data_IF_782449876122
#
_entry.id   IF_782449876122
#
_cell.length_a   1.000
_cell.length_b   1.000
_cell.length_c   1.000
_cell.angle_alpha   90.00
_cell.angle_beta   90.00
_cell.angle_gamma   90.00
#
_symmetry.space_group_name_H-M   'P 1'
#
loop_
_entity.id
_entity.type
_entity.pdbx_description
1 polymer ?
#
# COMPACT_ATOMS: atom_id res chain seq x y z
N UNK A 1 18.92 6.24 -3.37
CA UNK A 1 17.74 7.31 -3.08
C UNK A 1 17.21 7.51 -4.36
N UNK A 2 15.92 7.27 -4.01
CA UNK A 2 15.18 7.58 -5.27
C UNK A 2 14.84 9.53 -5.57
N UNK A 3 13.85 9.53 -6.46
CA UNK A 3 13.24 10.84 -6.70
C UNK A 3 11.66 11.31 -7.05
N UNK A 4 11.42 12.36 -6.75
CA UNK A 4 9.73 12.55 -7.40
C UNK A 4 9.88 12.77 -8.60
N UNK A 5 8.67 12.01 -9.49
CA UNK A 5 8.46 12.25 -10.59
C UNK A 5 6.63 12.61 -10.65
N UNK A 6 6.29 13.35 -11.84
CA UNK A 6 5.04 13.57 -12.02
C UNK A 6 4.24 12.45 -12.72
N UNK A 7 3.04 11.81 -12.74
CA UNK A 7 2.55 11.25 -13.39
C UNK A 7 0.93 11.19 -13.36
N UNK A 8 0.74 11.25 -14.64
CA UNK A 8 -0.58 11.40 -15.38
C UNK A 8 -1.77 10.66 -15.05
N UNK A 9 -3.21 10.65 -14.55
CA UNK A 9 -3.92 9.79 -14.49
C UNK A 9 -4.95 10.02 -15.99
N UNK A 10 -5.61 8.81 -15.83
CA UNK A 10 -6.28 8.93 -17.59
C UNK A 10 -7.53 10.20 -17.30
N UNK A 11 -7.90 10.76 -16.26
CA UNK A 11 -8.25 12.31 -16.26
C UNK A 11 -7.81 13.32 -16.16
N UNK A 12 -6.54 12.93 -16.71
CA UNK A 12 -5.67 14.42 -16.81
C UNK A 12 -5.06 14.42 -15.60
N UNK A 13 -5.38 14.23 -14.78
CA UNK A 13 -4.81 14.78 -13.42
C UNK A 13 -3.41 14.31 -13.08
N UNK A 14 -2.62 15.47 -12.58
CA UNK A 14 -1.58 15.36 -12.55
C UNK A 14 -0.92 15.30 -11.05
N UNK A 15 -0.58 14.35 -10.37
CA UNK A 15 0.43 13.80 -8.80
C UNK A 15 1.55 13.53 -9.19
N UNK A 16 2.26 14.12 -8.04
CA UNK A 16 3.44 13.67 -8.16
C UNK A 16 3.54 11.76 -7.57
N UNK A 17 5.06 11.27 -7.71
CA UNK A 17 5.54 9.87 -6.75
C UNK A 17 6.97 9.80 -6.83
N UNK A 18 6.94 9.20 -5.91
CA UNK A 18 8.23 9.24 -4.99
C UNK A 18 8.66 7.77 -6.19
N UNK A 19 10.14 7.81 -6.48
CA UNK A 19 10.55 6.18 -7.62
C UNK A 19 11.87 5.86 -7.25
N UNK A 20 12.29 4.69 -6.37
CA UNK A 20 13.21 4.22 -6.01
C UNK A 20 13.64 3.30 -6.96
N UNK A 21 14.62 3.34 -7.73
CA UNK A 21 15.23 2.09 -8.47
C UNK A 21 16.65 1.06 -8.08
N UNK A 22 15.85 -0.40 -8.55
CA UNK A 22 17.48 -1.11 -8.45
C UNK A 22 18.69 -0.53 -8.34
N UNK A 23 19.63 -1.35 -8.20
CA UNK A 23 21.07 -0.95 -8.53
C UNK A 23 21.15 -2.20 -10.04
N UNK A 24 19.80 -3.37 -10.37
CA UNK A 24 20.14 -4.50 -11.28
C UNK A 24 19.12 -4.05 -12.03
N UNK A 25 19.29 -5.01 -13.15
CA UNK A 25 18.00 -4.91 -14.37
C UNK A 25 16.90 -5.41 -14.21
N UNK A 26 15.71 -4.41 -14.20
CA UNK A 26 14.61 -4.30 -13.67
C UNK A 26 13.55 -5.68 -13.65
N UNK A 27 13.77 -6.49 -12.96
CA UNK A 27 12.41 -7.74 -13.45
C UNK A 27 10.90 -7.57 -12.34
N UNK A 28 11.11 -7.08 -11.99
CA UNK A 28 9.54 -6.55 -11.39
C UNK A 28 9.14 -5.16 -10.81
N UNK A 29 8.35 -4.97 -10.56
CA UNK A 29 8.35 -3.57 -10.29
C UNK A 29 6.93 -3.66 -9.04
N UNK A 30 7.11 -2.42 -7.79
CA UNK A 30 5.96 -2.73 -6.70
C UNK A 30 5.77 -1.20 -6.80
N UNK A 31 4.18 -1.26 -6.66
CA UNK A 31 3.53 0.27 -6.14
C UNK A 31 3.51 0.52 -4.70
N UNK A 32 3.95 1.25 -4.30
CA UNK A 32 4.18 1.19 -2.51
C UNK A 32 3.00 2.26 -1.98
N UNK A 33 1.94 2.03 -1.59
CA UNK A 33 0.71 3.22 -0.76
C UNK A 33 0.45 3.43 0.13
N UNK A 34 0.84 4.75 0.27
CA UNK A 34 1.11 5.48 1.69
C UNK A 34 -0.14 5.34 2.68
N UNK A 35 0.48 5.59 3.67
CA UNK A 35 -0.64 5.79 5.30
C UNK A 35 -1.05 7.15 4.89
N UNK A 36 -1.72 7.67 6.34
CA UNK A 36 -2.23 8.76 5.75
C UNK A 36 -1.36 10.27 6.44
N UNK A 37 -0.21 9.76 6.14
CA UNK A 37 1.03 10.58 5.76
C UNK A 37 1.64 11.55 4.86
N UNK A 38 1.05 10.84 3.76
CA UNK A 38 1.54 11.32 2.38
C UNK A 38 2.72 10.50 2.06
N UNK A 39 3.42 10.48 0.84
CA UNK A 39 5.08 10.06 0.78
C UNK A 39 6.13 10.76 1.60
N UNK A 40 6.35 10.33 3.17
CA UNK A 40 6.78 10.84 4.03
C UNK A 40 8.17 10.09 3.92
N UNK A 41 9.17 10.48 4.98
CA UNK A 41 10.15 9.65 5.15
C UNK A 41 9.85 7.62 5.47
N UNK A 42 8.93 7.06 6.48
CA UNK A 42 8.85 6.07 6.82
C UNK A 42 8.46 5.58 4.60
N UNK A 43 7.38 6.04 4.48
CA UNK A 43 7.16 5.56 2.91
C UNK A 43 8.51 5.36 1.82
N UNK A 44 9.18 6.42 1.90
CA UNK A 44 10.38 6.50 1.33
C UNK A 44 11.67 5.48 1.19
N UNK A 45 11.70 5.37 2.99
CA UNK A 45 12.23 4.55 3.15
C UNK A 45 12.29 2.98 3.19
N UNK A 46 10.84 2.68 3.10
CA UNK A 46 10.32 1.70 2.20
C UNK A 46 10.44 1.15 1.10
N UNK A 47 10.00 2.15 0.21
CA UNK A 47 10.37 2.65 -1.31
C UNK A 47 11.83 1.58 -1.59
N UNK A 48 12.97 2.78 -0.88
CA UNK A 48 14.47 2.66 -1.05
C UNK A 48 14.55 0.83 -0.26
N UNK A 49 13.52 0.25 0.84
CA UNK A 49 13.93 -1.33 1.26
C UNK A 49 13.96 -2.04 -0.46
N UNK A 50 12.32 -1.87 -0.61
CA UNK A 50 12.05 -2.82 -2.14
C UNK A 50 13.29 -2.41 -3.34
N UNK A 51 13.60 -1.42 -3.02
CA UNK A 51 14.73 -1.24 -4.30
C UNK A 51 15.97 -1.83 -4.59
N UNK A 52 16.91 -2.00 -3.26
CA UNK A 52 17.81 -2.15 -2.62
C UNK A 52 17.36 -4.23 -3.11
N UNK A 53 16.27 -4.97 -2.80
CA UNK A 53 15.71 -5.72 -3.01
C UNK A 53 15.92 -6.50 -4.36
N UNK A 54 15.83 -5.10 -5.02
CA UNK A 54 15.85 -5.78 -6.60
C UNK A 54 14.46 -5.11 -7.46
N UNK A 55 13.57 -4.87 -6.74
CA UNK A 55 12.31 -3.91 -7.71
C UNK A 55 12.35 -2.18 -8.41
N UNK A 56 11.91 -2.55 -9.26
CA UNK A 56 11.68 -0.97 -9.45
C UNK A 56 10.43 -0.19 -8.23
N UNK A 57 10.75 0.94 -7.60
CA UNK A 57 9.50 0.91 -6.88
C UNK A 57 8.72 2.56 -7.60
N UNK A 58 7.49 2.64 -7.11
CA UNK A 58 6.81 3.70 -7.35
C UNK A 58 5.57 3.94 -6.09
N UNK A 59 5.84 5.18 -5.53
CA UNK A 59 5.12 5.34 -4.33
C UNK A 59 4.09 6.40 -4.64
N UNK A 60 3.29 6.36 -5.07
CA UNK A 60 2.43 7.79 -5.79
C UNK A 60 1.88 8.63 -4.74
N UNK A 61 2.05 9.43 -4.40
CA UNK A 61 1.14 10.82 -3.59
C UNK A 61 -0.23 11.00 -3.49
N UNK A 62 -1.03 9.99 -3.20
CA UNK A 62 -2.25 10.00 -3.11
C UNK A 62 -3.43 11.32 -2.42
N UNK A 63 -2.28 11.87 -2.31
CA UNK A 63 -3.29 13.10 -1.39
C UNK A 63 -2.99 14.66 -2.42
N UNK A 64 -2.33 14.16 -3.52
CA UNK A 64 -2.44 14.90 -4.87
C UNK A 64 -3.36 15.50 -5.40
N UNK A 65 -4.66 15.08 -5.27
CA UNK A 65 -5.97 15.73 -5.67
C UNK A 65 -6.20 16.78 -4.70
N UNK A 66 -5.92 16.46 -3.18
CA UNK A 66 -6.41 17.47 -2.25
C UNK A 66 -5.21 18.78 -2.08
N UNK A 67 -4.16 18.20 -1.67
CA UNK A 67 -2.97 18.92 -1.32
C UNK A 67 -2.12 18.29 -2.10
N UNK A 68 -0.84 18.63 -2.47
CA UNK A 68 0.66 18.41 -2.93
C UNK A 68 1.44 18.69 -1.73
N UNK A 69 2.45 18.33 -1.92
CA UNK A 69 3.32 17.95 -1.20
C UNK A 69 3.62 17.98 0.20
N UNK A 70 2.39 16.44 0.50
CA UNK A 70 1.66 16.23 1.97
C UNK A 70 3.16 15.45 2.51
N UNK A 71 3.45 16.13 3.75
CA UNK A 71 4.41 14.73 4.28
C UNK A 71 4.85 15.23 6.03
N UNK A 72 4.07 14.47 6.78
CA UNK A 72 3.29 14.69 7.92
C UNK A 72 4.44 13.61 8.38
N UNK A 73 4.44 14.22 10.01
CA UNK A 73 5.11 13.35 11.10
C UNK A 73 3.73 12.76 11.49
N UNK A 74 3.68 12.21 13.09
CA UNK A 74 2.97 11.33 13.91
C UNK A 74 2.54 11.80 15.18
N UNK A 75 2.61 13.18 15.12
CA UNK A 75 1.72 14.03 16.21
C UNK A 75 0.79 13.89 16.30
N UNK A 76 0.09 14.10 17.03
CA UNK A 76 -1.60 13.95 17.78
C UNK A 76 -2.16 14.99 16.45
N UNK A 77 -1.55 16.35 16.65
CA UNK A 77 -1.78 17.34 15.43
C UNK A 77 -1.84 16.96 13.96
N UNK A 78 -0.65 16.20 13.40
CA UNK A 78 -0.11 15.19 12.20
C UNK A 78 -1.47 14.42 12.01
N UNK A 79 -1.78 13.53 12.74
CA UNK A 79 -2.82 12.41 12.50
C UNK A 79 -4.34 13.18 12.44
N UNK A 80 -4.61 14.04 13.08
CA UNK A 80 -5.94 14.78 12.78
C UNK A 80 -5.78 15.68 11.58
N UNK A 81 -4.41 15.76 11.07
CA UNK A 81 -4.44 16.57 9.73
C UNK A 81 -4.30 15.18 8.62
N UNK A 82 -3.76 14.53 8.49
CA UNK A 82 -3.38 12.94 8.13
C UNK A 82 -5.53 12.49 7.46
N UNK A 83 -5.81 12.45 8.83
CA UNK A 83 -7.18 12.19 9.31
C UNK A 83 -8.21 12.82 7.80
N UNK A 84 -8.09 14.14 8.42
CA UNK A 84 -9.29 15.23 7.28
C UNK A 84 -8.48 15.44 5.82
N UNK A 85 -7.45 14.78 5.60
CA UNK A 85 -7.15 14.69 4.07
C UNK A 85 -7.56 13.24 3.73
N UNK A 86 -7.35 11.85 4.55
CA UNK A 86 -8.10 10.96 3.98
C UNK A 86 -9.30 10.89 4.00
N UNK A 87 -9.95 11.83 4.54
CA UNK A 87 -11.66 11.84 5.00
C UNK A 87 -12.17 12.45 3.24
N UNK A 88 -11.29 13.40 2.93
CA UNK A 88 -11.57 14.50 1.40
C UNK A 88 -11.43 13.49 0.39
N UNK A 89 -10.06 12.82 0.77
CA UNK A 89 -9.81 11.90 -0.68
C UNK A 89 -10.93 10.42 -0.23
N UNK A 90 -11.11 10.20 0.06
CA UNK A 90 -12.88 9.24 -0.13
C UNK A 90 -13.88 9.88 0.13
N UNK A 91 -13.79 11.25 -0.14
CA UNK A 91 -15.46 12.09 -0.68
C UNK A 91 -14.78 12.47 -2.00
N UNK A 92 -13.83 12.38 -2.81
CA UNK A 92 -13.78 12.79 -4.25
C UNK A 92 -14.87 11.46 -4.87
N UNK A 93 -15.63 12.04 -5.86
CA UNK A 93 -16.23 11.35 -7.00
C UNK A 93 -15.22 10.08 -7.96
N UNK A 94 -15.79 8.94 -7.84
CA UNK A 94 -15.04 8.11 -8.69
C UNK A 94 -14.57 8.41 -9.64
N UNK A 95 -13.12 8.11 -10.16
CA UNK A 95 -12.30 7.04 -9.35
C UNK A 95 -11.41 7.98 -8.87
N UNK A 96 -11.68 8.95 -8.49
CA UNK A 96 -10.74 9.42 -7.05
C UNK A 96 -9.58 8.96 -7.39
N UNK A 97 -8.80 8.59 -6.03
CA UNK A 97 -7.38 8.44 -5.63
C UNK A 97 -6.72 6.81 -6.56
N UNK A 98 -7.71 6.55 -6.48
CA UNK A 98 -7.62 4.79 -7.64
C UNK A 98 -7.00 5.42 -8.96
N UNK A 99 -7.23 6.48 -9.33
CA UNK A 99 -7.13 6.95 -10.61
C UNK A 99 -5.36 7.16 -10.65
N UNK A 100 -4.76 8.17 -9.85
CA UNK A 100 -3.64 7.93 -9.47
C UNK A 100 -2.41 6.34 -9.20
N UNK A 101 -3.58 5.91 -8.36
CA UNK A 101 -2.97 4.38 -8.02
C UNK A 101 -2.79 3.57 -9.67
N UNK A 102 -4.02 3.37 -10.18
CA UNK A 102 -3.95 2.97 -11.97
C UNK A 102 -2.35 3.75 -12.64
N UNK A 103 -2.41 5.14 -12.27
CA UNK A 103 -1.39 5.77 -13.15
C UNK A 103 0.11 5.12 -12.69
N UNK A 104 0.33 4.80 -11.58
CA UNK A 104 1.34 4.36 -11.10
C UNK A 104 1.52 3.02 -11.18
N UNK A 105 0.51 2.02 -11.26
CA UNK A 105 0.48 1.36 -12.03
C UNK A 105 1.13 0.57 -13.00
N UNK A 106 0.29 1.62 -14.20
CA UNK A 106 0.66 1.87 -15.82
C UNK A 106 2.26 2.01 -15.66
N UNK A 107 2.69 2.77 -15.01
CA UNK A 107 4.27 3.52 -15.05
C UNK A 107 5.24 2.01 -14.52
N UNK A 108 4.42 1.62 -13.57
CA UNK A 108 5.54 0.21 -13.24
C UNK A 108 5.35 -0.87 -14.09
N UNK A 109 4.43 -0.65 -14.99
CA UNK A 109 4.25 -2.06 -16.13
C UNK A 109 5.13 -1.79 -16.93
N UNK A 110 5.23 -0.58 -17.36
CA UNK A 110 6.40 -0.08 -18.36
C UNK A 110 7.38 -0.42 -18.48
N UNK A 111 8.22 -0.74 -16.91
CA UNK A 111 9.66 -0.81 -16.69
C UNK A 111 9.65 -2.69 -16.79
N UNK A 112 8.80 -3.05 -15.89
CA UNK A 112 8.54 -4.88 -15.66
C UNK A 112 8.20 -5.81 -16.32
N UNK A 113 7.81 -5.44 -18.02
CA UNK A 113 7.08 -6.36 -18.44
C UNK A 113 5.58 -6.68 -18.14
N UNK A 114 4.67 -5.72 -17.11
CA UNK A 114 4.10 -6.13 -16.92
C UNK A 114 3.62 -6.70 -15.55
N UNK A 115 5.25 -7.54 -14.78
CA UNK A 115 4.80 -7.88 -13.63
C UNK A 115 4.82 -6.67 -12.62
N UNK A 116 3.59 -6.49 -11.98
CA UNK A 116 3.36 -5.58 -10.56
C UNK A 116 2.75 -6.06 -9.90
N UNK A 117 3.62 -5.66 -8.28
CA UNK A 117 2.84 -5.70 -6.99
C UNK A 117 2.64 -4.32 -6.59
N UNK A 118 1.59 -4.79 -5.45
CA UNK A 118 1.13 -2.98 -4.59
C UNK A 118 1.07 -3.58 -3.22
N UNK A 119 1.55 -3.27 -2.76
CA UNK A 119 2.12 -2.89 -1.29
C UNK A 119 1.41 -1.31 -0.30
N UNK A 120 0.57 -1.82 0.07
CA UNK A 120 0.13 -0.73 1.06
C UNK A 120 0.27 -0.18 2.91
N UNK A 121 -0.15 0.17 3.48
CA UNK A 121 0.40 0.82 5.06
C UNK A 121 -1.42 1.02 4.97
N UNK A 122 -1.63 0.67 6.42
CA UNK A 122 -2.68 1.64 6.61
C UNK A 122 -3.98 1.62 6.02
N UNK A 123 -4.42 3.14 5.85
CA UNK A 123 -5.05 3.56 4.23
C UNK A 123 -4.40 2.85 3.35
N UNK A 124 -3.29 2.95 2.77
CA UNK A 124 -2.60 2.54 1.68
C UNK A 124 -3.08 0.91 1.27
N UNK A 125 -3.66 0.31 3.01
CA UNK A 125 -3.49 -1.03 2.83
C UNK A 125 -5.08 -1.52 2.42
N UNK A 126 -6.13 -0.63 2.60
CA UNK A 126 -7.04 -0.32 1.97
C UNK A 126 -7.01 -0.21 0.58
N UNK A 127 -6.35 0.86 -0.36
CA UNK A 127 -6.28 1.07 -1.12
C UNK A 127 -5.20 0.39 -1.73
N UNK A 128 -4.37 -1.00 -1.54
CA UNK A 128 -4.21 -1.97 -2.38
C UNK A 128 -5.13 -2.94 -2.34
N UNK A 129 -5.69 -3.04 -1.24
CA UNK A 129 -7.07 -3.96 -1.61
C UNK A 129 -8.12 -3.84 -2.57
N UNK A 130 -8.53 -2.58 -2.65
CA UNK A 130 -8.92 -1.72 -3.65
C UNK A 130 -8.15 -2.13 -5.17
N UNK A 131 -7.45 -2.09 -5.57
CA UNK A 131 -6.25 -1.87 -6.21
C UNK A 131 -6.57 -3.32 -7.01
N UNK A 132 -5.97 -4.58 -5.97
CA UNK A 132 -6.61 -5.72 -5.70
C UNK A 132 -7.89 -6.40 -6.75
N UNK A 133 -8.75 -5.92 -6.42
CA UNK A 133 -10.29 -5.85 -6.51
C UNK A 133 -11.11 -5.29 -7.79
N UNK A 134 -10.37 -4.45 -7.80
CA UNK A 134 -10.96 -3.46 -9.22
C UNK A 134 -10.00 -2.76 -9.93
N UNK A 135 -9.24 -2.87 -10.27
CA UNK A 135 -8.02 -2.12 -11.24
C UNK A 135 -7.16 -3.16 -11.62
N UNK A 136 -6.61 -2.91 -13.04
CA UNK A 136 -6.34 -4.30 -14.18
C UNK A 136 -4.81 -4.12 -13.98
N UNK A 137 -3.73 -5.06 -14.30
CA UNK A 137 -2.75 -4.85 -14.38
C UNK A 137 -1.79 -4.99 -12.70
N UNK A 138 -2.44 -5.49 -11.94
CA UNK A 138 -2.01 -6.28 -10.44
C UNK A 138 -1.61 -7.42 -10.39
N UNK A 139 -0.23 -8.07 -10.59
CA UNK A 139 0.04 -9.75 -10.43
C UNK A 139 -0.15 -10.57 -9.50
N UNK A 140 0.35 -9.31 -8.49
CA UNK A 140 -0.23 -9.58 -7.03
C UNK A 140 0.18 -8.58 -5.40
N UNK A 141 -1.12 -8.79 -4.49
CA UNK A 141 -1.01 -7.09 -3.53
C UNK A 141 -0.98 -7.96 -2.11
N UNK A 142 -0.18 -6.67 -1.48
CA UNK A 142 0.14 -7.15 -0.26
C UNK A 142 -0.97 -6.19 0.92
N UNK A 143 -1.26 -6.12 2.27
CA UNK A 143 -1.99 -5.16 2.41
C UNK A 143 -1.00 -4.92 4.10
N UNK A 144 -0.92 -4.24 4.65
CA UNK A 144 -0.42 -3.82 6.35
C UNK A 144 -1.58 -3.48 6.47
N UNK A 145 -2.37 -3.93 7.88
CA UNK A 145 -3.17 -3.68 8.41
C UNK A 145 -4.11 -2.80 8.01
N UNK A 146 -5.02 -2.82 6.72
CA UNK A 146 -5.83 -1.90 5.95
C UNK A 146 -6.87 -1.39 7.01
N UNK A 147 -7.24 -0.73 7.43
CA UNK A 147 -8.58 -0.68 7.64
C UNK A 147 -9.27 -0.19 7.09
N UNK A 148 -10.97 -0.58 7.46
CA UNK A 148 -11.97 -1.06 6.54
C UNK A 148 -11.84 -2.00 5.57
N UNK A 149 -10.57 -2.83 4.89
CA UNK A 149 -11.16 -3.72 4.52
C UNK A 149 -11.85 -5.12 4.37
N UNK A 150 -11.70 -5.04 6.18
CA UNK A 150 -12.50 -6.13 6.87
C UNK A 150 -14.09 -5.50 6.97
N UNK A 151 -14.40 -4.65 5.96
CA UNK A 151 -16.40 -4.62 6.53
C UNK A 151 -16.58 -4.46 4.81
N UNK A 152 -17.67 -4.82 5.12
CA UNK A 152 -18.13 -4.26 3.78
C UNK A 152 -18.32 -3.18 3.32
N UNK A 153 -18.41 -2.88 2.20
CA UNK A 153 -18.81 -3.48 1.11
C UNK A 153 -17.37 -4.39 0.60
N UNK A 154 -15.77 -3.93 1.16
CA UNK A 154 -14.66 -3.93 0.63
C UNK A 154 -14.52 -5.37 1.12
N UNK A 155 -15.11 -6.16 2.44
CA UNK A 155 -14.66 -7.23 2.70
C UNK A 155 -15.50 -7.95 1.75
N UNK A 156 -16.62 -8.20 0.86
CA UNK A 156 -17.39 -8.73 -0.03
C UNK A 156 -16.95 -8.61 -1.20
N UNK A 157 -16.17 -7.70 -1.69
CA UNK A 157 -15.17 -7.79 -3.21
C UNK A 157 -14.08 -8.85 -3.57
N UNK A 158 -14.36 -9.11 -4.85
CA UNK A 158 -13.11 -10.66 -4.86
C UNK A 158 -12.19 -10.10 -5.64
N UNK A 159 -11.65 -10.22 -5.11
CA UNK A 159 -9.83 -9.97 -5.72
C UNK A 159 -9.69 -10.69 -6.92
N UNK A 160 -8.67 -9.91 -8.26
CA UNK A 160 -8.59 -10.36 -9.28
C UNK A 160 -7.16 -10.84 -9.13
N UNK A 161 -6.39 -10.62 -8.32
CA UNK A 161 -4.87 -11.67 -8.19
C UNK A 161 -4.71 -11.67 -6.95
N UNK A 162 -3.92 -12.72 -6.92
CA UNK A 162 -3.46 -13.17 -5.24
C UNK A 162 -3.29 -11.81 -4.65
N UNK A 163 -3.50 -12.38 -3.25
CA UNK A 163 -3.37 -11.34 -1.84
C UNK A 163 -2.90 -11.93 -1.17
N UNK A 164 -1.58 -11.03 0.31
CA UNK A 164 -1.66 -11.37 1.36
C UNK A 164 -2.18 -10.10 2.16
N UNK A 165 -2.54 -10.22 3.25
CA UNK A 165 -2.70 -9.37 4.06
C UNK A 165 -2.50 -9.97 5.32
N UNK A 166 -1.81 -8.54 6.23
CA UNK A 166 -0.97 -9.09 7.13
C UNK A 166 -2.09 -8.04 8.54
N UNK A 167 -2.27 -8.39 9.66
CA UNK A 167 -3.07 -7.86 10.48
C UNK A 167 -1.94 -8.24 11.88
N UNK A 168 -2.58 -6.89 12.69
CA UNK A 168 -2.25 -6.85 14.36
C UNK A 168 -3.30 -7.73 15.15
N UNK A 169 -3.03 -8.64 16.12
CA UNK A 169 -4.03 -9.13 17.15
C UNK A 169 -4.19 -8.17 18.20
N UNK A 170 -3.20 -7.34 18.44
CA UNK A 170 -3.66 -5.87 19.21
C UNK A 170 -4.30 -4.64 19.09
N UNK A 171 -4.51 -4.80 17.13
CA UNK A 171 -4.82 -3.39 16.28
C UNK A 171 -6.06 -3.09 17.26
N UNK A 172 -6.57 -1.98 17.80
CA UNK A 172 -7.86 -1.46 18.09
C UNK A 172 -8.71 -0.71 17.14
N UNK A 173 -7.94 -0.42 15.98
CA UNK A 173 -9.01 0.08 14.33
C UNK A 173 -9.33 -0.63 13.92
N UNK A 174 -8.84 -2.18 14.30
CA UNK A 174 -9.14 -3.74 12.93
C UNK A 174 -9.26 -4.86 13.79
N UNK A 175 -10.54 -4.81 15.12
CA UNK A 175 -11.19 -5.86 15.65
C UNK A 175 -10.55 -7.59 15.11
N UNK A 176 -10.40 -8.53 15.83
CA UNK A 176 -10.27 -9.96 15.64
C UNK A 176 -11.03 -10.18 14.92
N UNK A 177 -12.27 -9.88 15.22
CA UNK A 177 -13.82 -10.89 14.88
C UNK A 177 -13.83 -10.30 13.40
N UNK A 178 -13.87 -9.05 13.16
CA UNK A 178 -13.77 -9.00 11.43
C UNK A 178 -12.98 -9.55 10.72
N UNK A 179 -11.33 -9.58 10.95
CA UNK A 179 -10.47 -10.28 10.18
C UNK A 179 -10.96 -11.37 10.27
N UNK A 180 -11.36 -12.34 11.09
CA UNK A 180 -11.81 -13.47 11.10
C UNK A 180 -13.04 -13.72 10.25
N UNK A 181 -14.15 -12.71 10.09
CA UNK A 181 -15.16 -12.49 8.95
C UNK A 181 -14.42 -12.60 7.92
N UNK A 182 -13.59 -11.80 7.56
CA UNK A 182 -12.99 -11.43 6.25
C UNK A 182 -12.48 -12.60 6.11
N UNK A 183 -11.65 -13.34 6.81
CA UNK A 183 -10.82 -14.63 6.36
C UNK A 183 -12.16 -15.83 5.61
N UNK A 184 -13.54 -16.05 6.91
CA UNK A 184 -14.28 -16.70 5.93
C UNK A 184 -14.83 -16.29 4.51
N UNK A 185 -15.17 -15.07 4.32
CA UNK A 185 -15.54 -14.17 2.83
C UNK A 185 -14.90 -14.60 1.58
N UNK A 186 -13.67 -14.33 2.40
CA UNK A 186 -12.22 -14.60 1.71
C UNK A 186 -11.29 -15.59 1.75
N UNK A 187 -11.61 -16.93 1.45
CA UNK A 187 -10.66 -18.02 1.64
C UNK A 187 -9.21 -18.09 0.76
N UNK A 188 -9.72 -17.43 0.13
CA UNK A 188 -8.28 -17.47 -1.21
C UNK A 188 -7.20 -16.45 -0.92
N UNK A 189 -7.28 -15.53 0.30
CA UNK A 189 -6.66 -14.71 0.23
C UNK A 189 -6.04 -15.18 1.58
N UNK A 190 -4.48 -15.01 1.49
CA UNK A 190 -3.56 -15.14 2.54
C UNK A 190 -3.44 -14.23 3.45
N UNK A 191 -3.80 -14.61 4.88
CA UNK A 191 -3.99 -14.14 6.05
C UNK A 191 -2.95 -14.00 7.35
N UNK A 192 -2.16 -13.20 7.37
CA UNK A 192 -1.29 -13.42 8.44
C UNK A 192 -1.13 -12.39 9.82
N UNK A 193 -1.36 -12.65 10.84
CA UNK A 193 -1.73 -12.29 12.33
C UNK A 193 -0.56 -12.22 12.87
N UNK A 194 0.07 -10.71 13.88
CA UNK A 194 1.12 -11.29 14.02
C UNK A 194 0.29 -10.48 15.75
N UNK A 195 1.47 -10.95 16.81
CA UNK A 195 1.24 -10.35 18.23
C UNK A 195 1.83 -8.58 18.34
N UNK A 196 1.25 -8.05 17.62
CA UNK A 196 1.27 -6.18 17.17
C UNK A 196 -0.09 -5.45 17.27
N UNK A 197 0.38 -4.08 17.25
CA UNK A 197 -0.48 -2.82 17.35
C UNK A 197 -0.57 -2.55 15.40
N UNK A 198 -1.63 -1.22 15.44
CA UNK A 198 -2.00 -0.90 14.29
C UNK A 198 -0.78 -0.30 13.91
N UNK A 199 -0.16 -0.15 12.82
CA UNK A 199 0.89 0.48 12.25
C UNK A 199 2.56 0.02 12.91
N UNK A 200 2.31 -1.37 13.27
CA UNK A 200 3.69 -2.39 13.85
C UNK A 200 4.85 -1.99 12.42
N UNK A 201 4.47 -1.58 11.48
CA UNK A 201 5.80 -1.77 10.36
C UNK A 201 6.51 0.04 10.41
N UNK A 202 5.81 0.72 11.14
CA UNK A 202 6.60 1.69 10.62
C UNK A 202 7.53 2.27 12.43
N UNK A 203 8.50 2.29 11.59
CA UNK A 203 10.23 2.44 13.27
C UNK A 203 9.69 3.88 13.54
N UNK A 204 8.93 5.31 12.88
CA UNK A 204 8.61 6.16 13.40
C UNK A 204 7.90 6.53 14.43
N UNK A 205 7.16 5.21 14.90
CA UNK A 205 5.77 5.15 15.39
C UNK A 205 6.05 4.40 17.03
N UNK A 206 5.22 5.07 18.19
CA UNK A 206 5.27 3.95 19.27
C UNK A 206 4.52 2.13 19.30
N UNK A 207 4.18 2.13 18.21
CA UNK A 207 3.59 0.93 17.75
C UNK A 207 4.00 -0.34 17.35
N UNK A 208 5.36 0.50 16.52
CA UNK A 208 6.85 -0.10 16.21
C UNK A 208 6.99 -1.39 16.41
N UNK A 209 6.55 -3.15 15.88
CA UNK A 209 7.10 -4.27 16.41
C UNK A 209 8.41 -4.76 15.70
N UNK A 210 9.58 -4.47 16.23
CA UNK A 210 10.53 -5.17 15.03
C UNK A 210 10.56 -6.71 14.47
N UNK A 211 10.03 -7.75 15.79
CA UNK A 211 9.78 -8.92 15.29
C UNK A 211 8.67 -9.07 14.13
N UNK A 212 7.37 -8.69 14.32
CA UNK A 212 6.35 -8.25 13.62
C UNK A 212 6.58 -7.62 12.39
N UNK A 213 7.24 -6.60 12.05
CA UNK A 213 8.18 -6.10 10.96
C UNK A 213 8.88 -6.71 10.19
N UNK A 214 9.76 -7.75 10.44
CA UNK A 214 10.92 -8.46 9.61
C UNK A 214 9.85 -9.71 9.52
N UNK A 215 9.10 -9.82 10.10
CA UNK A 215 8.60 -11.74 9.85
C UNK A 215 7.24 -11.19 8.82
N UNK A 216 6.67 -9.94 8.49
CA UNK A 216 6.02 -9.34 7.55
C UNK A 216 6.52 -9.06 6.49
N UNK A 217 7.95 -8.62 6.64
CA UNK A 217 8.73 -8.02 4.97
C UNK A 217 8.87 -9.55 4.64
N UNK A 218 9.63 -10.06 5.47
CA UNK A 218 10.06 -11.81 5.01
C UNK A 218 8.86 -12.29 4.20
N UNK A 219 7.88 -12.92 4.73
CA UNK A 219 6.62 -12.84 4.05
C UNK A 219 6.11 -11.98 2.93
N UNK A 220 6.40 -10.82 2.81
CA UNK A 220 6.15 -10.10 1.81
C UNK A 220 7.07 -10.30 0.67
N UNK A 221 8.03 -10.24 0.86
CA UNK A 221 9.37 -10.50 -0.58
C UNK A 221 9.20 -11.89 -1.12
N UNK A 222 8.74 -13.13 -0.07
CA UNK A 222 8.46 -14.40 -0.58
C UNK A 222 7.14 -14.49 -1.17
N UNK A 223 6.01 -13.68 -0.69
CA UNK A 223 4.80 -14.05 -2.03
C UNK A 223 4.97 -13.13 -3.29
N UNK A 224 6.05 -11.61 -3.49
CA UNK A 224 6.26 -11.62 -4.46
C UNK A 224 6.96 -11.87 -5.69
N UNK A 225 8.44 -12.28 -4.78
CA UNK A 225 8.94 -13.30 -5.42
C UNK A 225 8.27 -14.40 -6.32
N UNK A 226 7.01 -15.15 -5.33
CA UNK A 226 6.61 -16.76 -6.19
C UNK A 226 5.64 -16.28 -7.30
N UNK A 227 5.21 -15.53 -6.98
CA UNK A 227 3.58 -14.79 -7.96
C UNK A 227 4.30 -13.83 -9.01
N UNK A 228 5.78 -13.52 -9.05
CA UNK A 228 6.68 -13.10 -9.92
C UNK A 228 6.96 -13.76 -10.99
N UNK A 229 7.46 -14.98 -10.35
CA UNK A 229 8.31 -15.85 -11.29
C UNK A 229 9.92 -15.94 -10.64
N UNK A 230 10.03 -15.70 -9.61
CA UNK A 230 11.98 -14.73 -10.24
C UNK A 230 12.96 -15.62 -9.18
#
# INVERSE_FOLDING_TARGET
MGHMIELRAADGVVSEAYVAQPKREVRASIVVLQEIFGVNAHIRAVADGFAMAGFLVVAPATFSRIQKHVNLGYSEKEVASGRALKNKAEALPAPGVMADVQAAIRHASMASRGKVGVVGYCWGGLLSWRAATRLPGVTAAVTYYGGGMTLPPERDAKPLCPVLAHFGSRDPLIPMDTVEAFRAVQPQVQVQVYDADHGFNCDHRGSYDAAACELALEHTLGFFIDHFGL
#
